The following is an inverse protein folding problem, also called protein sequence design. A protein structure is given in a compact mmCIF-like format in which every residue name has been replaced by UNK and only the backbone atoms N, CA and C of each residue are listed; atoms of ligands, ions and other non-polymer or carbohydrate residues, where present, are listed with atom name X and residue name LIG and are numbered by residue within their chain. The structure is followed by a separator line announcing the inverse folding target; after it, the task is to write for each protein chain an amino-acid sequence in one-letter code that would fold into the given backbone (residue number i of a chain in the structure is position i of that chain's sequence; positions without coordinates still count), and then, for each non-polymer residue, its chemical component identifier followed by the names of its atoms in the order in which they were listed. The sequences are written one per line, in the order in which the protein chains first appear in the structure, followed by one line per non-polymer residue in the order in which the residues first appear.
data_IF_367591660815
#
_entry.id   IF_367591660815
#
_cell.length_a   1.000
_cell.length_b   1.000
_cell.length_c   1.000
_cell.angle_alpha   90.00
_cell.angle_beta   90.00
_cell.angle_gamma   90.00
#
_symmetry.space_group_name_H-M   'P 1'
#
loop_
_entity.id
_entity.type
_entity.pdbx_description
1 polymer ?
#
# COMPACT_ATOMS: atom_id res chain seq x y z
N UNK A 1 10.75 2.77 -10.26
CA UNK A 1 11.58 2.22 -9.73
C UNK A 1 12.70 1.70 -10.50
N UNK A 2 13.31 0.68 -11.17
CA UNK A 2 14.72 1.12 -12.11
C UNK A 2 14.83 2.45 -12.65
N UNK A 3 13.66 2.76 -13.49
CA UNK A 3 14.17 3.70 -14.07
C UNK A 3 14.43 5.05 -13.84
N UNK A 4 13.62 5.44 -12.34
CA UNK A 4 14.29 6.23 -11.57
C UNK A 4 15.57 6.40 -10.76
N UNK A 5 16.17 5.05 -10.15
CA UNK A 5 17.28 4.78 -9.96
C UNK A 5 18.67 5.03 -10.69
N UNK A 6 18.01 5.24 -12.32
CA UNK A 6 18.73 5.37 -13.50
C UNK A 6 19.33 6.82 -13.56
N UNK A 7 18.24 7.70 -13.24
CA UNK A 7 17.52 9.20 -13.45
C UNK A 7 18.17 10.02 -12.02
N UNK A 8 18.38 9.09 -10.86
CA UNK A 8 18.57 9.96 -10.01
C UNK A 8 20.08 10.67 -9.40
N UNK A 9 20.30 11.28 -10.08
CA UNK A 9 21.72 12.64 -10.36
C UNK A 9 20.96 13.76 -10.12
N UNK A 10 21.14 14.56 -9.02
CA UNK A 10 20.46 15.82 -8.50
C UNK A 10 20.59 16.74 -10.08
N UNK A 11 21.18 16.63 -11.02
CA UNK A 11 21.52 17.23 -12.26
C UNK A 11 20.83 16.69 -13.85
N UNK A 12 20.24 15.22 -13.05
CA UNK A 12 19.78 14.44 -14.85
C UNK A 12 18.53 14.29 -14.78
N UNK A 13 17.70 15.40 -14.34
CA UNK A 13 16.04 15.01 -15.02
C UNK A 13 15.53 15.82 -16.38
N UNK A 14 16.90 15.74 -16.80
CA UNK A 14 17.02 15.65 -18.08
C UNK A 14 16.91 14.16 -19.15
N UNK A 15 15.55 14.29 -19.66
CA UNK A 15 15.68 13.19 -20.65
C UNK A 15 16.50 11.81 -20.68
N UNK A 16 15.47 10.73 -20.18
CA UNK A 16 15.81 9.50 -21.11
C UNK A 16 14.99 9.65 -22.20
N UNK A 17 15.66 9.14 -23.61
CA UNK A 17 15.33 10.02 -24.84
C UNK A 17 13.94 8.56 -24.90
N UNK A 18 13.09 8.75 -25.93
CA UNK A 18 11.54 7.96 -26.20
C UNK A 18 12.23 6.54 -26.57
N UNK A 19 13.11 6.53 -27.21
CA UNK A 19 13.74 5.27 -27.30
C UNK A 19 14.44 4.53 -26.79
N UNK A 20 15.00 5.41 -25.73
CA UNK A 20 15.70 4.63 -24.62
C UNK A 20 14.53 4.00 -23.47
N UNK A 21 13.14 4.65 -23.65
CA UNK A 21 12.48 3.94 -22.76
C UNK A 21 11.38 2.60 -23.70
N UNK A 22 11.84 2.50 -24.80
CA UNK A 22 11.03 1.18 -25.35
C UNK A 22 12.16 -0.02 -24.98
N UNK A 23 13.31 0.92 -25.00
CA UNK A 23 14.63 -0.78 -24.98
C UNK A 23 14.41 -1.23 -23.61
N UNK A 24 14.58 0.01 -22.45
CA UNK A 24 13.97 -0.47 -21.19
C UNK A 24 12.79 -1.59 -20.85
N UNK A 25 11.77 -0.93 -21.55
CA UNK A 25 10.35 -2.08 -22.12
C UNK A 25 11.05 -3.86 -22.10
N UNK A 26 11.58 -3.54 -22.91
CA UNK A 26 11.95 -5.14 -24.00
C UNK A 26 12.81 -5.69 -22.69
N UNK A 27 13.60 -4.96 -21.94
CA UNK A 27 14.20 -5.71 -21.02
C UNK A 27 13.84 -5.99 -19.57
N UNK A 28 12.41 -5.29 -19.14
CA UNK A 28 11.34 -6.09 -18.10
C UNK A 28 11.33 -7.86 -18.38
N UNK A 29 11.11 -8.11 -17.13
CA UNK A 29 11.35 -9.45 -16.62
C UNK A 29 10.40 -9.53 -15.71
N UNK A 30 9.13 -10.22 -15.37
CA UNK A 30 8.45 -10.96 -15.24
C UNK A 30 8.34 -12.08 -14.16
N UNK A 31 7.86 -11.85 -12.77
CA UNK A 31 7.52 -12.73 -12.29
C UNK A 31 6.43 -13.78 -12.66
N UNK A 32 6.30 -14.78 -12.00
CA UNK A 32 5.10 -15.40 -12.36
C UNK A 32 3.72 -15.11 -11.82
N UNK A 33 3.59 -14.28 -10.54
CA UNK A 33 2.35 -13.42 -10.56
C UNK A 33 2.26 -11.78 -11.07
N UNK A 34 3.07 -12.21 -12.08
CA UNK A 34 2.55 -10.97 -13.14
C UNK A 34 2.96 -9.31 -12.45
N UNK A 35 4.50 -9.48 -11.93
CA UNK A 35 4.84 -8.43 -10.88
C UNK A 35 6.60 -8.42 -11.81
N UNK A 36 7.03 -7.15 -11.92
CA UNK A 36 8.12 -7.04 -12.24
C UNK A 36 9.38 -7.60 -11.04
N UNK A 37 10.54 -8.38 -12.14
CA UNK A 37 11.90 -9.08 -11.45
C UNK A 37 12.76 -7.84 -11.25
N UNK A 38 12.74 -7.07 -10.02
CA UNK A 38 13.30 -5.85 -10.16
C UNK A 38 15.38 -6.81 -10.50
N UNK A 39 15.48 -7.59 -9.91
CA UNK A 39 16.66 -8.14 -9.45
C UNK A 39 17.03 -8.92 -11.20
N UNK A 40 16.37 -10.05 -12.12
CA UNK A 40 16.20 -9.85 -13.05
C UNK A 40 16.47 -8.98 -14.40
N UNK A 41 15.88 -7.98 -14.00
CA UNK A 41 15.54 -6.84 -14.38
C UNK A 41 16.39 -6.16 -14.62
N UNK A 42 17.14 -5.55 -13.63
CA UNK A 42 18.48 -5.17 -13.36
C UNK A 42 19.64 -5.98 -13.86
N UNK A 43 19.76 -7.22 -14.09
CA UNK A 43 20.82 -8.30 -14.34
C UNK A 43 20.67 -7.86 -15.92
N UNK A 44 19.61 -7.87 -16.88
CA UNK A 44 19.21 -7.70 -18.34
C UNK A 44 19.61 -6.61 -18.57
N UNK A 45 19.53 -5.74 -17.80
CA UNK A 45 19.85 -3.81 -18.35
C UNK A 45 21.85 -3.94 -18.10
N UNK A 46 22.38 -4.35 -17.09
CA UNK A 46 23.69 -4.64 -16.91
C UNK A 46 24.08 -5.23 -18.05
N UNK A 47 23.54 -6.19 -18.45
CA UNK A 47 24.01 -6.98 -19.44
C UNK A 47 23.54 -6.30 -21.54
N UNK A 48 23.30 -4.88 -20.79
CA UNK A 48 22.90 -4.40 -21.84
C UNK A 48 23.98 -3.34 -22.18
N UNK A 49 24.20 -3.02 -23.67
CA UNK A 49 24.78 -1.72 -24.07
C UNK A 49 24.04 -0.06 -23.87
N UNK A 50 22.46 -0.42 -23.67
CA UNK A 50 21.36 0.51 -23.37
C UNK A 50 22.20 1.74 -21.85
N UNK A 51 22.49 1.05 -21.52
CA UNK A 51 23.07 2.00 -20.42
C UNK A 51 24.43 1.97 -20.46
N UNK A 52 25.04 3.22 -19.78
CA UNK A 52 26.45 4.05 -19.83
C UNK A 52 26.71 2.69 -18.48
N UNK A 53 28.33 3.04 -18.72
CA UNK A 53 29.01 1.99 -17.44
C UNK A 53 28.48 2.43 -16.29
N UNK A 54 28.65 3.74 -15.82
CA UNK A 54 28.26 4.63 -14.59
C UNK A 54 26.75 3.88 -13.94
N UNK A 55 25.59 4.23 -14.91
CA UNK A 55 24.71 3.47 -14.84
C UNK A 55 24.79 2.00 -14.37
N UNK A 56 24.95 1.42 -15.46
CA UNK A 56 25.50 -0.41 -15.22
C UNK A 56 26.23 -0.29 -13.92
N UNK A 57 27.33 0.04 -12.93
CA UNK A 57 27.76 -0.07 -11.92
C UNK A 57 27.21 0.30 -10.69
N UNK A 58 26.37 1.17 -10.99
CA UNK A 58 25.32 1.95 -9.85
C UNK A 58 24.36 1.14 -9.54
N UNK A 59 23.55 0.35 -10.73
CA UNK A 59 22.83 -0.58 -10.69
C UNK A 59 23.10 -2.19 -10.18
N UNK A 60 24.39 -2.38 -10.52
CA UNK A 60 24.95 -3.73 -10.37
C UNK A 60 24.94 -3.46 -8.56
N UNK A 61 25.01 -2.59 -8.24
CA UNK A 61 25.68 -2.58 -6.65
C UNK A 61 24.57 -2.25 -5.85
N UNK A 62 23.06 -1.16 -6.39
CA UNK A 62 21.83 -1.53 -5.94
C UNK A 62 21.05 -2.48 -5.79
N UNK A 63 21.46 -3.73 -6.55
CA UNK A 63 20.92 -5.11 -6.92
C UNK A 63 21.64 -6.16 -6.70
N UNK A 64 23.18 -6.28 -5.72
CA UNK A 64 23.87 -6.69 -5.11
C UNK A 64 24.28 -7.55 -6.02
N UNK A 65 24.80 -7.32 -7.59
CA UNK A 65 24.63 -8.11 -8.78
C UNK A 65 26.53 -8.54 -8.37
N UNK A 66 27.24 -9.10 -7.91
CA UNK A 66 28.49 -8.97 -7.01
C UNK A 66 29.39 -9.86 -8.33
N UNK A 67 28.70 -10.92 -9.49
CA UNK A 67 29.58 -11.00 -9.99
C UNK A 67 29.79 -10.50 -11.20
N UNK A 68 29.24 -8.75 -11.60
CA UNK A 68 29.50 -7.98 -12.46
C UNK A 68 30.22 -6.94 -11.83
N UNK A 69 30.10 -6.40 -10.55
CA UNK A 69 30.71 -5.01 -10.07
C UNK A 69 32.48 -5.26 -10.08
N UNK A 70 32.93 -6.35 -10.03
CA UNK A 70 34.41 -6.36 -10.04
C UNK A 70 34.61 -5.87 -11.75
N UNK A 71 33.64 -6.35 -12.67
CA UNK A 71 34.16 -6.03 -14.07
C UNK A 71 33.71 -4.56 -14.36
N UNK A 72 32.72 -4.08 -14.42
CA UNK A 72 32.30 -2.55 -14.02
C UNK A 72 33.06 -1.73 -13.46
N UNK A 73 33.94 -2.19 -11.84
CA UNK A 73 34.73 -1.23 -11.19
C UNK A 73 35.95 -1.55 -12.29
N UNK A 74 36.34 -2.23 -12.83
CA UNK A 74 37.63 -2.45 -13.64
C UNK A 74 37.28 -1.35 -15.04
N UNK A 75 36.21 -1.94 -15.81
CA UNK A 75 35.93 -0.43 -16.78
C UNK A 75 35.51 0.86 -16.45
N UNK A 76 35.26 1.21 -15.11
CA UNK A 76 34.82 2.51 -14.79
C UNK A 76 36.21 3.52 -15.24
N UNK A 77 35.52 4.97 -16.14
CA UNK A 77 36.82 5.78 -15.95
C UNK A 77 37.64 5.97 -14.42
N UNK A 78 38.85 6.63 -14.16
CA UNK A 78 39.37 6.85 -12.82
C UNK A 78 38.76 8.05 -12.26
N UNK A 79 38.51 9.22 -13.33
CA UNK A 79 37.69 10.51 -12.55
C UNK A 79 36.16 9.39 -11.74
N UNK A 80 35.42 8.95 -12.71
CA UNK A 80 34.12 8.48 -11.67
C UNK A 80 34.56 7.40 -10.49
N UNK A 81 36.10 6.35 -10.90
CA UNK A 81 36.22 5.85 -9.64
C UNK A 81 36.41 6.71 -8.63
N UNK A 82 37.25 8.05 -8.27
CA UNK A 82 37.22 9.06 -7.54
C UNK A 82 35.81 9.28 -6.88
N UNK A 83 34.58 9.36 -7.32
CA UNK A 83 33.53 9.74 -7.36
C UNK A 83 32.98 9.21 -6.04
N UNK A 84 33.17 7.42 -6.43
CA UNK A 84 32.64 6.33 -5.55
C UNK A 84 33.47 5.96 -4.84
N UNK A 85 34.88 6.10 -4.80
CA UNK A 85 35.51 6.22 -3.69
C UNK A 85 36.27 7.71 -3.06
N UNK A 86 35.68 8.51 -2.29
CA UNK A 86 36.06 9.61 -1.62
C UNK A 86 35.80 9.64 -0.62
N UNK A 87 36.84 9.54 0.55
CA UNK A 87 36.73 9.20 2.05
C UNK A 87 36.55 10.92 2.61
N UNK A 88 36.29 11.47 2.19
CA UNK A 88 35.77 13.35 2.43
C UNK A 88 34.28 13.32 1.75
N UNK A 89 33.94 12.43 0.78
CA UNK A 89 32.91 13.06 0.26
C UNK A 89 31.47 11.95 0.88
N UNK A 90 32.19 10.53 1.53
CA UNK A 90 31.48 9.98 2.49
C UNK A 90 30.66 10.85 3.52
N UNK A 91 31.24 11.60 4.24
CA UNK A 91 31.22 12.14 5.01
C UNK A 91 30.07 13.17 5.63
N UNK A 92 29.60 13.99 4.03
CA UNK A 92 28.90 14.64 3.76
C UNK A 92 27.10 14.17 3.06
N UNK A 93 27.47 13.03 3.21
CA UNK A 93 26.04 12.60 2.45
C UNK A 93 25.21 12.08 3.23
N UNK A 94 24.22 12.29 3.83
CA UNK A 94 23.09 11.94 4.58
C UNK A 94 22.70 10.74 4.76
N UNK A 95 22.74 10.11 3.13
CA UNK A 95 22.65 8.79 3.43
C UNK A 95 23.85 8.10 2.42
N UNK A 96 23.92 6.76 2.54
CA UNK A 96 25.44 6.54 1.92
C UNK A 96 25.07 5.31 1.15
N UNK A 97 24.79 5.26 -0.04
CA UNK A 97 24.10 4.83 -1.03
C UNK A 97 24.97 3.67 -1.25
N UNK A 98 24.47 2.38 -1.31
CA UNK A 98 25.36 0.96 -1.40
C UNK A 98 26.19 1.29 -2.89
N UNK A 99 26.31 1.77 -3.57
CA UNK A 99 27.35 2.34 -4.87
C UNK A 99 28.79 2.66 -4.19
N UNK A 100 28.61 3.23 -3.14
CA UNK A 100 30.05 3.96 -2.17
C UNK A 100 30.70 2.84 -1.48
N UNK A 101 29.75 1.52 -1.10
CA UNK A 101 30.61 1.16 -0.12
C UNK A 101 31.20 -0.22 -1.10
N UNK A 102 30.46 -0.41 -1.96
CA UNK A 102 31.17 -1.60 -3.07
C UNK A 102 32.86 -1.43 -2.96
N UNK A 103 33.34 -0.25 -3.26
CA UNK A 103 34.72 -0.59 -3.51
C UNK A 103 35.53 -0.64 -2.48
N UNK A 104 34.77 -0.61 -0.90
CA UNK A 104 36.01 -0.89 0.12
C UNK A 104 35.97 -2.09 0.20
N UNK A 105 34.61 -3.00 -0.23
CA UNK A 105 35.05 -4.38 0.01
C UNK A 105 35.43 -5.06 -1.59
N UNK A 106 35.59 -4.33 -2.30
CA UNK A 106 36.54 -4.34 -3.51
C UNK A 106 37.85 -4.83 -3.35
N UNK A 107 38.18 -3.77 -2.56
CA UNK A 107 39.82 -3.94 -1.79
C UNK A 107 39.93 -4.52 -0.90
N UNK A 108 39.19 -5.08 -0.15
CA UNK A 108 38.99 -6.04 1.22
C UNK A 108 38.99 -4.96 2.48
N UNK A 109 38.69 -3.41 2.32
CA UNK A 109 38.80 -2.73 3.32
C UNK A 109 37.54 -2.48 3.89
N UNK A 110 36.46 -3.34 3.68
CA UNK A 110 35.11 -3.68 4.95
C UNK A 110 35.19 -3.24 5.95
N UNK A 111 36.28 -3.04 6.33
CA UNK A 111 36.41 -2.86 8.23
C UNK A 111 36.42 -1.22 8.56
N UNK A 112 36.82 -0.37 6.94
CA UNK A 112 36.39 0.89 7.14
C UNK A 112 35.10 1.34 7.00
N UNK A 113 34.15 0.64 6.37
CA UNK A 113 32.93 0.68 6.60
C UNK A 113 32.08 0.76 8.01
N UNK A 114 32.85 -0.01 9.10
CA UNK A 114 32.13 -0.18 10.41
C UNK A 114 32.82 1.17 11.04
N UNK A 115 33.47 1.97 10.86
CA UNK A 115 33.96 3.23 11.54
C UNK A 115 33.78 4.28 10.90
N UNK A 116 33.10 4.20 9.61
CA UNK A 116 32.37 5.40 9.19
C UNK A 116 30.88 6.29 9.90
N UNK A 117 31.53 7.59 10.01
CA UNK A 117 30.84 8.18 10.81
C UNK A 117 29.00 8.43 10.53
N UNK A 118 28.25 7.47 11.00
CA UNK A 118 26.84 7.41 10.82
C UNK A 118 25.94 8.83 11.00
N UNK A 119 26.81 9.62 11.15
CA UNK A 119 26.58 11.39 11.32
C UNK A 119 25.60 12.24 10.38
N UNK A 120 24.23 11.78 9.67
CA UNK A 120 23.80 12.24 9.43
C UNK A 120 22.40 11.55 9.08
N UNK A 121 22.04 10.66 9.20
CA UNK A 121 20.82 10.37 9.54
C UNK A 121 19.74 11.30 10.10
N UNK A 122 18.55 12.19 10.08
CA UNK A 122 17.76 12.59 10.58
C UNK A 122 17.63 12.13 11.67
N UNK A 123 17.81 13.53 12.64
CA UNK A 123 18.49 13.28 14.00
C UNK A 123 17.47 12.59 15.29
N UNK A 124 16.58 11.81 14.78
CA UNK A 124 15.53 11.64 15.70
C UNK A 124 15.93 9.47 15.52
N UNK A 125 16.17 8.81 14.46
CA UNK A 125 16.32 7.84 14.25
C UNK A 125 17.24 6.63 14.91
N UNK A 126 18.40 7.13 15.00
CA UNK A 126 20.02 6.59 15.34
C UNK A 126 19.89 6.64 16.92
N UNK A 127 19.06 7.61 17.69
CA UNK A 127 18.64 7.57 19.28
C UNK A 127 18.48 6.41 19.76
N UNK A 128 18.05 5.02 19.40
CA UNK A 128 17.24 4.37 19.65
C UNK A 128 18.36 2.53 19.33
N UNK A 129 19.32 2.86 18.45
CA UNK A 129 20.46 1.94 18.17
C UNK A 129 21.13 1.77 19.46
N UNK A 130 21.02 0.87 20.34
CA UNK A 130 21.97 0.27 21.45
C UNK A 130 23.95 0.55 20.82
N UNK A 131 24.29 1.63 21.25
CA UNK A 131 25.48 1.40 21.02
C UNK A 131 26.45 1.35 19.68
N UNK A 132 26.50 2.81 18.81
CA UNK A 132 27.08 3.04 17.47
C UNK A 132 28.28 2.32 17.37
N UNK A 133 29.18 1.68 18.50
CA UNK A 133 29.92 1.13 18.41
C UNK A 133 29.91 -0.42 17.63
N UNK A 134 29.08 -1.15 17.71
CA UNK A 134 28.67 -2.45 17.40
C UNK A 134 27.93 -2.93 16.58
N UNK A 135 27.56 -1.66 15.51
CA UNK A 135 26.66 -2.69 14.51
C UNK A 135 27.57 -2.60 13.42
N UNK A 136 27.59 -3.77 12.65
CA UNK A 136 28.71 -4.22 11.48
C UNK A 136 27.97 -3.68 10.17
N UNK A 137 28.67 -3.76 9.48
CA UNK A 137 28.04 -2.53 8.29
C UNK A 137 27.26 -3.52 7.46
N UNK A 138 26.93 -4.94 7.21
CA UNK A 138 26.37 -5.78 7.02
C UNK A 138 24.59 -5.42 7.73
N UNK A 139 24.66 -5.44 9.19
CA UNK A 139 23.24 -5.12 9.40
C UNK A 139 22.77 -3.87 9.35
N UNK A 140 23.66 -2.89 9.05
CA UNK A 140 23.18 -1.51 9.01
C UNK A 140 22.72 -1.64 7.69
N UNK A 141 23.64 -2.46 6.46
CA UNK A 141 23.27 -2.11 5.34
C UNK A 141 21.95 -3.03 4.73
N UNK A 142 21.74 -4.27 5.80
CA UNK A 142 20.38 -4.85 5.67
C UNK A 142 19.20 -3.82 5.96
N UNK A 143 19.28 -3.05 7.03
CA UNK A 143 18.46 -1.95 7.89
C UNK A 143 18.25 -0.74 6.69
N UNK A 144 19.13 -0.61 6.14
CA UNK A 144 19.00 1.02 5.00
C UNK A 144 18.35 0.00 3.64
N UNK A 145 19.06 -1.18 3.07
CA UNK A 145 18.00 -1.74 2.31
C UNK A 145 16.26 -2.19 2.55
N UNK A 146 16.11 -2.10 3.67
CA UNK A 146 14.88 -2.48 4.16
C UNK A 146 14.05 -1.57 3.67
N UNK A 147 14.83 -0.38 4.50
CA UNK A 147 13.98 0.66 4.99
C UNK A 147 14.12 2.17 3.45
N UNK A 148 14.76 1.39 2.32
CA UNK A 148 14.45 2.19 1.01
C UNK A 148 13.63 1.13 0.36
N UNK A 149 13.03 0.22 0.57
CA UNK A 149 12.18 -1.02 -0.12
C UNK A 149 12.83 -1.54 -1.09
N UNK A 150 14.10 -1.98 -0.66
CA UNK A 150 15.04 -2.66 -1.98
C UNK A 150 14.94 -4.07 -1.07
N UNK A 151 14.02 -4.47 -1.50
CA UNK A 151 14.34 -6.43 -1.30
C UNK A 151 15.32 -7.00 -1.09
N UNK A 152 15.56 -7.04 -2.46
CA UNK A 152 17.23 -7.64 -3.23
C UNK A 152 18.26 -7.42 -2.50
N UNK A 153 18.66 -6.27 -2.21
CA UNK A 153 19.92 -5.99 -1.50
C UNK A 153 19.49 -6.08 0.17
N UNK A 154 18.31 -6.00 0.74
CA UNK A 154 17.73 -6.61 2.28
C UNK A 154 18.17 -8.11 2.26
N UNK A 155 17.50 -9.04 1.43
CA UNK A 155 18.10 -10.20 1.36
C UNK A 155 19.35 -10.70 1.26
N UNK A 156 19.68 -10.12 0.39
CA UNK A 156 21.01 -10.24 0.12
C UNK A 156 22.20 -9.83 1.61
N UNK A 157 22.18 -8.63 2.12
CA UNK A 157 22.92 -8.48 3.14
C UNK A 157 22.52 -8.76 4.77
N UNK A 158 21.06 -9.80 4.90
CA UNK A 158 20.59 -10.48 5.75
C UNK A 158 21.15 -11.98 5.98
N UNK A 159 21.39 -12.77 4.61
CA UNK A 159 22.10 -13.47 4.23
C UNK A 159 23.63 -13.63 5.09
N UNK A 160 24.62 -12.14 4.76
CA UNK A 160 25.60 -12.42 5.46
C UNK A 160 26.13 -11.76 6.79
N UNK A 161 24.48 -11.68 7.68
CA UNK A 161 24.32 -11.51 9.18
C UNK A 161 24.69 -13.13 9.51
N UNK A 162 25.13 -12.89 11.06
CA UNK A 162 25.04 -13.88 11.84
C UNK A 162 23.84 -13.88 12.21
N UNK A 163 23.71 -15.55 13.01
CA UNK A 163 23.00 -16.03 13.98
C UNK A 163 21.81 -14.85 14.55
N UNK A 164 23.15 -14.20 15.53
CA UNK A 164 22.80 -13.34 16.67
C UNK A 164 22.21 -11.86 16.16
N UNK A 165 23.18 -11.96 14.91
CA UNK A 165 22.37 -10.26 14.56
C UNK A 165 21.54 -10.61 13.88
N UNK A 166 20.68 -11.57 12.70
CA UNK A 166 19.47 -11.88 12.73
C UNK A 166 18.66 -11.84 13.62
N UNK A 167 18.76 -12.63 14.49
CA UNK A 167 17.67 -12.39 15.79
C UNK A 167 17.47 -10.90 16.29
N UNK A 168 18.56 -9.94 16.46
CA UNK A 168 18.68 -8.79 17.34
C UNK A 168 18.49 -7.87 16.19
N UNK A 169 18.08 -8.16 15.15
CA UNK A 169 17.47 -6.84 14.12
C UNK A 169 16.39 -6.87 13.30
N UNK A 170 16.07 -8.31 13.12
CA UNK A 170 15.06 -8.71 12.12
C UNK A 170 14.04 -7.99 12.77
N UNK A 171 12.85 -8.11 13.73
CA UNK A 171 11.99 -7.63 14.58
C UNK A 171 11.66 -6.38 14.32
N UNK A 172 12.64 -5.21 14.68
CA UNK A 172 13.08 -4.18 14.71
C UNK A 172 12.67 -3.51 13.44
N UNK A 173 13.73 -3.88 12.53
CA UNK A 173 13.84 -3.73 11.26
C UNK A 173 12.77 -3.54 10.41
N UNK A 174 11.24 -4.78 10.82
CA UNK A 174 9.93 -4.56 10.21
C UNK A 174 9.28 -3.55 10.80
N UNK A 175 9.52 -3.35 12.48
CA UNK A 175 8.71 -2.34 12.94
C UNK A 175 9.48 -0.83 12.01
N UNK A 176 10.54 -0.81 12.05
CA UNK A 176 11.07 0.29 11.50
C UNK A 176 10.62 0.27 9.51
N UNK A 177 10.66 -0.29 9.30
CA UNK A 177 9.82 -0.43 7.88
C UNK A 177 8.41 -0.21 8.05
N UNK A 178 7.74 -0.13 8.61
CA UNK A 178 6.34 -0.32 8.80
C UNK A 178 6.09 1.15 9.49
N UNK A 179 6.48 1.83 10.25
CA UNK A 179 6.73 3.43 11.01
C UNK A 179 6.53 4.31 10.34
N UNK A 180 8.21 3.87 9.44
CA UNK A 180 8.56 4.71 8.46
C UNK A 180 7.73 4.85 7.06
N UNK A 181 7.55 3.80 6.97
CA UNK A 181 6.58 3.71 5.72
C UNK A 181 4.92 5.27 6.22
N UNK A 182 4.80 4.40 7.19
CA UNK A 182 3.38 5.55 7.54
C UNK A 182 3.68 6.99 7.80
N UNK A 183 4.69 7.38 8.36
CA UNK A 183 5.41 8.67 8.89
C UNK A 183 5.53 9.76 7.34
N UNK A 184 5.93 8.77 6.43
CA UNK A 184 7.00 9.55 5.18
C UNK A 184 5.53 9.51 4.04
N UNK A 185 4.76 9.26 4.22
CA UNK A 185 4.00 8.37 3.20
C UNK A 185 3.42 9.64 2.05
N UNK A 186 3.20 10.90 3.26
CA UNK A 186 3.04 12.06 2.68
C UNK A 186 3.74 12.82 1.95
N UNK A 187 4.81 12.36 1.98
CA UNK A 187 6.26 13.34 1.37
C UNK A 187 7.09 12.77 0.69
N UNK A 188 6.94 11.40 0.51
CA UNK A 188 7.52 10.08 -0.26
C UNK A 188 7.25 10.09 -1.38
N UNK A 189 6.33 10.96 -2.27
CA UNK A 189 5.60 10.82 -3.50
C UNK A 189 7.09 10.40 -4.60
N UNK A 190 8.14 11.56 -4.37
CA UNK A 190 9.00 11.82 -4.77
C UNK A 190 10.61 11.01 -4.60
N UNK A 191 10.63 10.18 -3.28
CA UNK A 191 12.12 9.43 -3.23
C UNK A 191 11.52 8.39 -2.97
N UNK A 192 11.75 7.37 -4.10
CA UNK A 192 12.02 5.92 -4.47
C UNK A 192 10.95 5.51 -4.29
N UNK A 193 9.60 5.06 -5.12
CA UNK A 193 9.04 3.73 -4.81
C UNK A 193 9.45 2.70 -4.98
N UNK A 194 10.10 1.98 -3.74
CA UNK A 194 10.62 1.07 -3.04
C UNK A 194 9.77 0.16 -2.38
N UNK A 195 9.20 -0.81 -2.86
CA UNK A 195 8.43 -2.13 -2.70
C UNK A 195 8.31 -2.07 -1.43
N UNK A 196 8.12 -1.27 -0.62
CA UNK A 196 8.00 -2.12 0.73
C UNK A 196 7.10 -3.01 1.27
N UNK A 197 6.08 -3.53 0.67
CA UNK A 197 5.35 -4.54 0.72
C UNK A 197 5.81 -5.84 0.16
N UNK A 198 6.82 -6.00 -0.11
CA UNK A 198 8.00 -6.87 -0.71
C UNK A 198 8.90 -6.82 0.15
N UNK A 199 9.47 -5.69 0.61
CA UNK A 199 10.29 -6.04 1.63
C UNK A 199 9.86 -6.19 2.60
N UNK A 200 8.58 -6.15 3.18
CA UNK A 200 8.28 -6.64 4.74
C UNK A 200 7.74 -8.05 4.49
N UNK A 201 6.52 -8.27 3.53
CA UNK A 201 6.53 -9.81 2.87
C UNK A 201 7.49 -10.94 3.34
N UNK A 202 8.95 -9.88 2.74
CA UNK A 202 10.21 -11.26 3.20
C UNK A 202 10.39 -11.11 4.81
N UNK A 203 10.83 -10.05 5.15
CA UNK A 203 10.75 -9.50 6.89
C UNK A 203 9.91 -10.54 7.56
N UNK A 204 8.88 -10.59 7.15
CA UNK A 204 8.41 -11.57 8.37
C UNK A 204 7.95 -13.43 8.06
N UNK A 205 8.17 -13.20 6.79
CA UNK A 205 8.40 -14.84 6.01
C UNK A 205 10.22 -15.37 6.48
N UNK A 206 10.80 -14.93 7.30
CA UNK A 206 11.48 -14.64 7.84
C UNK A 206 12.16 -15.28 9.79
N UNK A 207 10.65 -14.70 10.19
CA UNK A 207 9.94 -14.51 11.56
C UNK A 207 9.60 -15.83 12.20
N UNK A 208 9.24 -16.14 13.22
CA UNK A 208 8.68 -17.58 13.57
C UNK A 208 6.89 -16.47 13.92
N UNK A 209 5.96 -17.75 14.23
CA UNK A 209 4.59 -17.12 13.89
C UNK A 209 4.21 -15.97 15.38
N UNK A 210 5.03 -16.15 16.31
CA UNK A 210 4.97 -15.68 17.40
C UNK A 210 5.96 -13.59 17.14
N UNK A 211 6.58 -13.53 16.37
CA UNK A 211 6.96 -12.51 16.29
C UNK A 211 6.63 -11.89 15.69
N UNK A 212 5.66 -12.42 14.25
CA UNK A 212 4.44 -11.65 13.71
C UNK A 212 3.79 -11.11 14.35
N UNK A 213 2.88 -11.90 15.34
CA UNK A 213 2.08 -11.67 16.11
C UNK A 213 2.21 -10.57 16.86
N UNK A 214 3.63 -10.39 17.80
CA UNK A 214 4.11 -8.88 18.08
C UNK A 214 4.32 -7.73 17.37
N UNK A 215 4.47 -7.72 16.13
CA UNK A 215 4.52 -6.72 15.07
C UNK A 215 2.73 -6.16 14.56
N UNK A 216 1.88 -7.74 14.30
CA UNK A 216 0.84 -7.28 14.53
C UNK A 216 -0.09 -6.42 15.38
N UNK A 217 0.18 -7.20 16.52
CA UNK A 217 -0.61 -6.15 18.14
C UNK A 217 0.19 -5.01 18.11
N UNK A 218 1.66 -4.72 17.94
CA UNK A 218 2.12 -3.03 17.79
C UNK A 218 1.74 -2.21 17.16
N UNK A 219 1.46 -2.91 15.73
CA UNK A 219 1.00 -1.78 14.84
C UNK A 219 0.32 -2.39 13.45
N UNK A 220 -0.95 -2.75 13.67
CA UNK A 220 -2.09 -3.36 13.25
C UNK A 220 -2.32 -2.41 11.98
N UNK A 221 -2.30 -0.84 11.97
CA UNK A 221 -3.38 -0.81 11.21
C UNK A 221 -2.00 0.08 10.09
N UNK A 222 -0.84 0.11 10.17
CA UNK A 222 0.38 0.36 9.88
C UNK A 222 0.35 -0.87 9.02
N UNK A 223 0.29 -1.89 9.22
CA UNK A 223 0.43 -3.15 8.37
C UNK A 223 -0.01 -3.45 7.42
N UNK A 224 -1.77 -3.60 8.10
CA UNK A 224 -2.51 -3.55 6.85
C UNK A 224 -1.97 -2.04 5.96
N UNK A 225 -1.96 -1.15 6.14
CA UNK A 225 -1.61 -0.19 4.96
C UNK A 225 -0.64 -0.60 4.31
N UNK A 226 0.35 -1.82 4.71
CA UNK A 226 1.09 -1.96 3.83
C UNK A 226 1.18 -3.06 2.95
N UNK A 227 0.08 -3.80 3.52
CA UNK A 227 -0.61 -4.61 1.92
C UNK A 227 -1.54 -4.46 1.33
N UNK A 228 -2.14 -3.14 1.88
CA UNK A 228 -3.26 -2.96 0.47
C UNK A 228 -2.47 -1.88 -0.67
N UNK A 229 -1.33 -1.93 -0.82
CA UNK A 229 -0.33 -1.70 -2.03
C UNK A 229 -0.75 -3.00 -3.18
N UNK A 230 -0.96 -2.78 -4.44
CA UNK A 230 -1.11 -3.65 -5.60
C UNK A 230 0.50 -3.92 -5.44
N UNK A 231 0.82 -5.57 -6.14
CA UNK A 231 -0.01 -6.49 -6.19
C UNK A 231 -0.20 -7.69 -4.62
N UNK A 232 -0.36 -6.69 -3.68
CA UNK A 232 -0.10 -7.79 -2.56
C UNK A 232 -0.91 -7.88 -1.97
N UNK A 233 -2.76 -7.82 -2.80
CA UNK A 233 -4.41 -7.77 -2.02
C UNK A 233 -4.19 -9.07 -1.45
N UNK A 234 -3.63 -10.15 -1.81
CA UNK A 234 -3.98 -11.46 -1.43
C UNK A 234 -3.04 -11.99 -0.25
N UNK A 235 -1.96 -10.93 -0.18
CA UNK A 235 -1.43 -11.09 1.23
C UNK A 235 -2.36 -10.65 2.35
N UNK A 236 -2.57 -9.48 2.08
CA UNK A 236 -3.66 -8.47 2.80
C UNK A 236 -5.11 -9.28 2.94
N UNK A 237 -5.63 -10.23 2.11
CA UNK A 237 -6.32 -11.33 2.75
C UNK A 237 -6.37 -12.13 3.53
N UNK A 238 -4.81 -12.82 3.28
CA UNK A 238 -4.41 -13.34 3.90
C UNK A 238 -4.38 -12.88 5.85
N UNK A 239 -4.08 -12.01 5.64
CA UNK A 239 -3.43 -11.37 7.30
C UNK A 239 -5.00 -10.19 8.25
N UNK A 240 -5.72 -9.81 7.26
CA UNK A 240 -7.20 -9.12 7.24
C UNK A 240 -7.56 -9.54 8.51
N UNK A 241 -8.33 -10.94 8.65
CA UNK A 241 -8.83 -11.23 9.54
C UNK A 241 -8.14 -11.24 11.51
N UNK A 242 -6.90 -11.48 11.08
CA UNK A 242 -6.05 -11.43 12.61
C UNK A 242 -5.90 -9.70 12.86
N UNK A 243 -5.36 -9.27 11.48
CA UNK A 243 -5.31 -7.99 12.17
C UNK A 243 -6.00 -6.79 12.47
N UNK A 244 -8.06 -7.39 12.02
CA UNK A 244 -9.03 -7.03 12.75
C UNK A 244 -8.77 -7.42 14.30
N UNK A 245 -8.49 -8.30 14.73
CA UNK A 245 -8.58 -8.69 16.05
C UNK A 245 -7.44 -8.27 17.13
N UNK A 246 -6.68 -7.01 16.81
CA UNK A 246 -5.57 -6.58 17.44
C UNK A 246 -5.89 -4.96 17.18
N UNK A 247 -6.80 -4.36 16.13
CA UNK A 247 -7.00 -2.79 15.69
C UNK A 247 -8.24 -2.54 16.77
N UNK A 248 -8.00 -1.69 17.96
CA UNK A 248 -8.65 -1.10 18.34
C UNK A 248 -9.44 -0.19 17.79
N UNK A 249 -10.95 0.04 18.16
CA UNK A 249 -11.42 0.75 17.91
C UNK A 249 -11.39 2.40 17.51
N UNK A 250 -10.89 2.65 17.96
CA UNK A 250 -9.72 4.53 18.32
C UNK A 250 -9.04 4.49 16.81
N UNK A 251 -8.54 3.68 16.25
CA UNK A 251 -7.85 3.75 15.41
C UNK A 251 -8.62 3.31 13.66
N UNK A 252 -10.41 2.87 13.49
CA UNK A 252 -10.89 2.84 12.72
C UNK A 252 -11.14 4.31 11.96
N UNK A 253 -11.17 5.07 12.26
CA UNK A 253 -11.00 6.32 11.64
C UNK A 253 -9.89 6.89 11.10
N UNK A 254 -8.77 6.33 11.45
CA UNK A 254 -7.09 6.84 11.22
C UNK A 254 -7.21 5.69 9.57
N UNK A 255 -7.36 4.12 9.76
CA UNK A 255 -7.62 3.63 9.18
C UNK A 255 -8.77 4.13 7.82
N UNK A 256 -9.93 4.55 7.92
CA UNK A 256 -10.50 4.74 7.14
C UNK A 256 -9.81 6.12 6.09
N UNK A 257 -9.64 7.09 7.14
CA UNK A 257 -8.85 8.28 6.12
C UNK A 257 -7.85 7.64 5.16
N UNK A 258 -6.63 6.36 5.88
CA UNK A 258 -5.59 6.26 5.07
C UNK A 258 -6.10 5.37 4.10
N UNK A 259 -6.97 4.77 3.47
CA UNK A 259 -7.63 3.87 2.73
C UNK A 259 -8.50 4.91 1.39
N UNK A 260 -9.00 6.18 1.76
CA UNK A 260 -9.31 7.28 1.01
C UNK A 260 -7.80 7.60 0.04
N UNK A 261 -6.85 8.25 1.04
CA UNK A 261 -5.71 8.42 0.30
C UNK A 261 -5.66 7.15 -0.36
N UNK A 262 -5.44 6.08 -0.02
CA UNK A 262 -4.78 5.18 -1.07
C UNK A 262 -5.52 5.03 -2.52
N UNK A 263 -6.57 5.48 -2.14
CA UNK A 263 -8.06 5.14 -3.32
C UNK A 263 -7.57 6.69 -4.49
N UNK A 264 -7.64 7.90 -3.70
CA UNK A 264 -7.13 9.04 -4.46
C UNK A 264 -5.98 9.14 -5.19
N UNK A 265 -4.64 8.51 -4.43
CA UNK A 265 -3.81 8.48 -4.84
C UNK A 265 -2.84 7.61 -5.63
N UNK A 266 -3.70 6.24 -5.45
CA UNK A 266 -3.30 5.24 -6.37
C UNK A 266 -3.27 5.50 -8.00
N UNK A 267 -4.47 6.05 -8.25
CA UNK A 267 -4.49 6.20 -9.67
C UNK A 267 -5.03 4.75 -9.80
N UNK A 268 -5.59 3.96 -9.26
CA UNK A 268 -6.36 2.83 -9.95
C UNK A 268 -7.06 2.27 -8.50
N UNK A 269 -8.70 2.42 -9.02
CA UNK A 269 -9.70 1.74 -8.20
C UNK A 269 -9.46 0.69 -7.86
N UNK A 270 -9.50 -0.30 -6.65
CA UNK A 270 -9.41 -1.63 -6.53
C UNK A 270 -10.67 -2.29 -5.48
N UNK A 271 -11.83 -2.10 -6.58
CA UNK A 271 -13.25 -2.60 -5.55
C UNK A 271 -13.42 -3.46 -5.21
N UNK A 272 -12.51 -4.38 -5.38
CA UNK A 272 -12.26 -6.08 -4.89
C UNK A 272 -11.48 -5.99 -3.13
N UNK A 273 -10.96 -5.51 -2.60
CA UNK A 273 -9.63 -4.76 -1.96
C UNK A 273 -10.79 -4.17 -1.07
N UNK A 274 -11.51 -3.09 -0.87
CA UNK A 274 -12.45 -3.12 -0.33
C UNK A 274 -13.78 -3.49 -0.16
N UNK A 275 -14.27 -4.48 -0.98
CA UNK A 275 -15.46 -4.98 -1.04
C UNK A 275 -14.67 -5.91 0.38
N UNK A 276 -14.07 -6.80 0.12
CA UNK A 276 -13.21 -7.78 1.36
C UNK A 276 -13.27 -7.22 2.17
N UNK A 277 -12.33 -5.79 2.31
CA UNK A 277 -12.46 -5.18 3.39
C UNK A 277 -13.17 -4.88 4.41
N UNK A 278 -14.79 -4.57 3.60
CA UNK A 278 -15.80 -4.44 4.73
C UNK A 278 -16.58 -5.74 4.75
N UNK A 279 -16.09 -6.81 4.03
CA UNK A 279 -17.04 -7.91 4.65
C UNK A 279 -16.24 -8.73 6.16
N UNK A 280 -14.92 -8.40 5.95
CA UNK A 280 -14.44 -9.05 6.77
C UNK A 280 -14.18 -8.11 8.40
N UNK A 281 -14.29 -6.65 8.24
CA UNK A 281 -14.44 -6.13 9.25
C UNK A 281 -15.32 -6.02 10.61
N UNK A 282 -15.12 -5.51 11.56
CA UNK A 282 -16.23 -5.59 12.38
C UNK A 282 -17.63 -4.78 12.20
N UNK A 283 -18.05 -5.19 12.90
CA UNK A 283 -20.03 -4.37 12.93
C UNK A 283 -19.31 -2.70 12.80
N UNK A 284 -18.83 -2.75 14.01
CA UNK A 284 -18.51 -1.21 14.47
C UNK A 284 -17.52 -0.51 13.14
N UNK A 285 -16.90 -0.85 12.35
CA UNK A 285 -16.31 0.00 11.45
C UNK A 285 -17.09 -0.21 10.54
N UNK A 286 -18.27 -0.56 10.12
CA UNK A 286 -19.20 -0.49 9.32
C UNK A 286 -19.95 1.94 9.69
N UNK A 287 -20.20 1.52 11.07
CA UNK A 287 -20.80 2.77 11.85
C UNK A 287 -19.88 3.88 11.70
N UNK A 288 -18.47 3.49 11.94
CA UNK A 288 -17.47 5.12 11.76
C UNK A 288 -17.11 5.00 10.18
N UNK A 289 -17.61 4.42 9.90
CA UNK A 289 -17.21 4.41 7.56
C UNK A 289 -18.34 5.87 7.58
N UNK A 290 -19.65 5.02 8.27
CA UNK A 290 -20.50 5.94 7.87
C UNK A 290 -20.84 7.36 8.36
N UNK A 291 -20.11 7.42 9.65
CA UNK A 291 -19.66 8.57 10.50
C UNK A 291 -19.01 9.56 9.82
N UNK A 292 -17.54 8.64 8.99
CA UNK A 292 -16.89 9.30 8.44
C UNK A 292 -17.16 9.80 7.05
N UNK A 293 -17.85 9.05 6.50
CA UNK A 293 -18.50 9.48 5.11
C UNK A 293 -19.86 10.55 5.42
N UNK A 294 -20.47 10.85 6.26
CA UNK A 294 -21.24 11.66 6.46
C UNK A 294 -20.86 13.15 6.92
N UNK A 295 -19.15 12.88 7.19
CA UNK A 295 -18.11 13.93 7.91
C UNK A 295 -17.49 15.02 6.75
N UNK A 296 -16.82 13.89 5.52
CA UNK A 296 -16.22 14.70 4.85
C UNK A 296 -16.93 13.90 3.15
N UNK A 297 -17.68 13.18 2.74
CA UNK A 297 -18.63 12.80 1.60
C UNK A 297 -17.18 12.38 0.55
N UNK A 298 -16.40 11.55 0.90
CA UNK A 298 -15.52 11.58 -0.44
C UNK A 298 -15.46 9.58 -0.93
N UNK A 299 -16.12 9.03 -0.08
CA UNK A 299 -16.00 7.93 -0.74
C UNK A 299 -17.04 7.42 -1.72
N UNK A 300 -18.34 7.86 -1.17
CA UNK A 300 -19.11 7.81 -2.49
C UNK A 300 -18.95 8.81 -3.75
N UNK A 301 -18.14 9.63 -3.50
CA UNK A 301 -17.79 10.55 -5.00
C UNK A 301 -16.80 9.59 -5.88
N UNK A 302 -16.42 8.68 -4.86
CA UNK A 302 -15.30 8.00 -5.67
C UNK A 302 -15.90 6.37 -6.67
N UNK A 303 -16.57 5.71 -5.58
CA UNK A 303 -17.81 5.13 -5.97
C UNK A 303 -18.56 5.48 -7.25
N UNK A 304 -19.37 6.47 -7.41
CA UNK A 304 -20.12 7.06 -8.00
C UNK A 304 -19.42 7.05 -9.32
N UNK A 305 -17.85 7.82 -9.85
CA UNK A 305 -17.10 7.80 -10.49
C UNK A 305 -16.79 6.67 -10.87
N UNK A 306 -16.58 5.88 -10.36
CA UNK A 306 -15.88 4.72 -11.10
C UNK A 306 -17.49 3.77 -11.59
N UNK A 307 -18.68 3.61 -11.30
CA UNK A 307 -20.12 3.16 -11.04
C UNK A 307 -20.29 2.36 -10.66
N UNK A 308 -19.20 1.67 -9.43
CA UNK A 308 -19.48 0.77 -8.78
C UNK A 308 -20.49 0.55 -7.58
N UNK A 309 -21.13 -0.39 -8.44
CA UNK A 309 -22.73 -0.53 -7.32
C UNK A 309 -21.88 -1.56 -6.85
N UNK A 310 -21.43 -2.62 -6.87
CA UNK A 310 -20.80 -3.65 -6.22
C UNK A 310 -20.59 -3.72 -4.78
N UNK A 311 -19.50 -2.39 -4.63
CA UNK A 311 -18.81 -2.11 -3.75
C UNK A 311 -19.77 -1.16 -3.00
N UNK A 312 -21.13 -0.35 -3.38
CA UNK A 312 -22.22 -0.08 -2.55
C UNK A 312 -22.90 -0.92 -2.13
N UNK A 313 -23.34 -1.86 -2.54
CA UNK A 313 -24.16 -2.75 -2.11
C UNK A 313 -23.54 -3.43 -0.85
N UNK A 314 -22.14 -4.21 -0.95
CA UNK A 314 -21.49 -4.70 0.21
C UNK A 314 -21.71 -3.77 1.85
N UNK A 315 -20.79 -1.90 1.12
CA UNK A 315 -20.95 -1.47 2.67
C UNK A 315 -22.54 -1.34 3.13
N UNK A 316 -23.53 -1.14 2.48
CA UNK A 316 -25.16 -0.68 2.64
C UNK A 316 -25.38 -2.34 3.70
N UNK A 317 -24.82 -3.30 3.41
CA UNK A 317 -25.05 -4.68 3.57
C UNK A 317 -24.17 -4.76 5.16
N UNK A 318 -23.28 -4.25 5.19
CA UNK A 318 -22.02 -4.56 6.28
C UNK A 318 -22.74 -3.62 7.61
N UNK A 319 -23.19 -2.30 7.09
CA UNK A 319 -23.77 -1.53 8.11
C UNK A 319 -25.29 -1.73 8.79
N UNK A 320 -25.61 -1.30 10.07
CA UNK A 320 -26.66 -1.58 10.75
C UNK A 320 -28.18 -1.06 9.86
N UNK A 321 -29.25 -0.96 9.87
CA UNK A 321 -30.69 -0.28 9.13
C UNK A 321 -30.66 1.21 9.48
N UNK A 322 -30.30 1.13 11.16
CA UNK A 322 -30.31 3.23 11.07
C UNK A 322 -29.18 3.83 10.05
N UNK A 323 -28.14 3.39 10.46
CA UNK A 323 -26.81 3.72 9.90
C UNK A 323 -27.08 3.65 8.08
N UNK A 324 -27.62 2.87 7.64
CA UNK A 324 -27.99 2.88 6.31
C UNK A 324 -29.16 4.09 6.21
N UNK A 325 -30.24 4.14 6.37
CA UNK A 325 -30.85 5.78 6.59
C UNK A 325 -30.14 6.46 6.52
N UNK A 326 -29.27 7.12 8.07
CA UNK A 326 -28.42 8.18 8.61
C UNK A 326 -27.52 8.78 7.16
N UNK A 327 -27.35 7.72 5.91
CA UNK A 327 -26.30 7.29 5.28
C UNK A 327 -27.02 8.07 3.38
N UNK A 328 -27.89 7.73 3.08
CA UNK A 328 -28.65 8.09 2.36
C UNK A 328 -29.69 9.61 2.82
N UNK A 329 -29.42 10.30 3.60
CA UNK A 329 -30.38 11.63 4.14
C UNK A 329 -29.47 12.42 4.64
N UNK A 330 -27.95 12.05 4.36
CA UNK A 330 -26.73 12.98 4.91
C UNK A 330 -26.43 14.20 3.74
N UNK A 331 -26.77 15.13 4.15
CA UNK A 331 -26.67 16.55 3.37
C UNK A 331 -25.44 16.44 2.13
N UNK A 332 -24.30 15.92 2.27
CA UNK A 332 -23.06 15.20 1.12
C UNK A 332 -23.77 14.55 0.51
N UNK A 333 -24.23 13.14 0.74
CA UNK A 333 -24.78 12.26 0.06
C UNK A 333 -26.41 12.73 -1.19
N UNK A 334 -27.08 13.59 -0.02
CA UNK A 334 -27.91 13.75 -1.03
C UNK A 334 -27.59 14.88 -2.33
N UNK A 335 -26.95 15.98 -2.10
CA UNK A 335 -26.01 16.35 -2.53
C UNK A 335 -25.28 15.97 -3.98
N UNK A 336 -24.33 14.72 -3.36
CA UNK A 336 -23.95 13.98 -4.68
C UNK A 336 -25.18 13.29 -5.39
N UNK A 337 -26.46 12.52 -4.75
CA UNK A 337 -27.45 11.86 -6.12
C UNK A 337 -27.81 13.13 -6.80
N UNK A 338 -27.97 14.30 -6.10
CA UNK A 338 -28.44 15.37 -7.16
C UNK A 338 -27.24 15.37 -8.41
N UNK A 339 -26.14 15.54 -7.87
CA UNK A 339 -25.10 15.84 -9.16
C UNK A 339 -25.04 14.54 -10.19
N UNK A 340 -25.39 13.34 -9.50
CA UNK A 340 -25.53 11.87 -10.48
C UNK A 340 -26.78 11.68 -11.06
N UNK A 341 -28.24 12.27 -10.88
CA UNK A 341 -29.32 12.63 -11.66
C UNK A 341 -29.44 13.39 -12.51
N UNK A 342 -28.27 14.65 -12.08
CA UNK A 342 -28.13 15.91 -13.52
C UNK A 342 -27.62 15.12 -14.22
N UNK A 343 -26.80 14.19 -14.28
CA UNK A 343 -25.72 13.60 -15.35
C UNK A 343 -26.56 12.22 -15.90
N UNK A 344 -27.74 12.03 -15.57
CA UNK A 344 -28.14 10.76 -16.14
C UNK A 344 -28.07 9.41 -15.87
N UNK A 345 -26.77 8.95 -14.14
CA UNK A 345 -26.59 8.19 -13.72
C UNK A 345 -26.97 7.76 -12.41
N UNK A 346 -28.64 7.88 -12.35
CA UNK A 346 -29.61 8.10 -11.56
C UNK A 346 -29.61 6.46 -11.17
N UNK A 347 -29.42 5.34 -11.71
CA UNK A 347 -29.02 3.82 -11.24
C UNK A 347 -28.28 3.73 -10.22
N UNK A 348 -27.34 4.57 -9.87
CA UNK A 348 -26.50 4.46 -8.68
C UNK A 348 -26.75 4.90 -7.59
N UNK A 349 -27.99 5.90 -7.65
CA UNK A 349 -28.66 6.13 -6.43
C UNK A 349 -29.60 5.17 -6.23
N UNK A 350 -30.78 4.76 -7.54
CA UNK A 350 -31.84 3.56 -6.64
C UNK A 350 -30.62 2.34 -6.38
N UNK A 351 -29.27 2.20 -6.32
CA UNK A 351 -28.70 1.18 -5.45
C UNK A 351 -28.74 1.40 -4.09
N UNK A 352 -28.43 2.50 -4.02
CA UNK A 352 -28.33 3.07 -2.37
C UNK A 352 -29.51 3.16 -1.90
N UNK A 353 -30.58 3.81 -2.26
CA UNK A 353 -32.11 3.49 -1.88
C UNK A 353 -32.51 1.93 -1.71
N UNK A 354 -33.00 1.83 -2.63
CA UNK A 354 -32.59 0.14 -2.71
C UNK A 354 -31.88 -0.76 -1.44
N UNK A 355 -30.82 -0.71 -1.45
CA UNK A 355 -29.86 -1.53 0.14
C UNK A 355 -29.92 -0.60 0.89
N UNK A 356 -30.47 0.76 1.50
CA UNK A 356 -30.72 1.11 2.58
C UNK A 356 -32.09 0.70 2.81
N UNK A 357 -32.88 0.18 2.13
CA UNK A 357 -34.28 -0.51 2.89
C UNK A 357 -35.43 0.26 3.23
N UNK A 358 -35.13 1.75 2.53
CA UNK A 358 -36.31 2.81 3.50
C UNK A 358 -37.29 2.25 3.58
N UNK A 359 -38.53 3.04 4.46
CA UNK A 359 -39.56 2.81 4.94
C UNK A 359 -40.61 3.56 3.95
N UNK A 360 -41.74 3.50 3.96
CA UNK A 360 -42.92 4.45 2.83
C UNK A 360 -42.00 5.58 3.69
N UNK A 361 -42.56 5.57 4.63
CA UNK A 361 -42.10 7.19 5.47
C UNK A 361 -40.88 7.78 5.26
N UNK A 362 -40.05 6.85 5.03
CA UNK A 362 -38.88 7.65 4.59
C UNK A 362 -38.59 7.72 3.15
N UNK A 363 -39.23 7.42 2.25
CA UNK A 363 -39.47 7.73 1.16
C UNK A 363 -40.35 8.39 0.71
N UNK A 364 -41.44 8.61 1.58
CA UNK A 364 -42.27 10.07 1.02
C UNK A 364 -41.40 11.56 1.43
N UNK A 365 -40.19 11.31 2.29
CA UNK A 365 -39.78 12.60 2.81
C UNK A 365 -38.35 12.57 2.19
N UNK A 366 -37.87 11.78 1.30
CA UNK A 366 -36.73 11.58 0.45
C UNK A 366 -37.22 12.07 -0.84
N UNK A 367 -38.41 12.06 -1.13
CA UNK A 367 -39.28 12.60 -2.43
C UNK A 367 -39.60 14.18 -2.11
N UNK A 368 -39.72 14.48 -0.82
CA UNK A 368 -40.11 15.65 -0.48
C UNK A 368 -39.01 16.40 -0.51
N UNK A 369 -38.24 16.28 -0.02
CA UNK A 369 -37.01 17.13 0.16
C UNK A 369 -36.08 17.29 -1.31
N UNK A 370 -36.80 16.24 -2.66
CA UNK A 370 -35.59 16.30 -3.91
C UNK A 370 -36.97 17.61 -4.53
N UNK A 371 -38.29 17.31 -4.36
CA UNK A 371 -39.35 18.41 -4.64
C UNK A 371 -39.63 20.02 -4.38
N UNK A 372 -38.99 19.77 -3.04
CA UNK A 372 -38.31 21.27 -3.14
C UNK A 372 -37.37 21.93 -3.85
N UNK A 373 -36.58 21.10 -4.53
CA UNK A 373 -35.43 21.69 -4.99
C UNK A 373 -35.49 22.49 -6.61
N UNK A 374 -37.01 22.26 -6.68
CA UNK A 374 -37.22 22.62 -8.58
C UNK A 374 -36.74 21.61 -9.65
N UNK A 375 -38.11 20.55 -9.66
CA UNK A 375 -37.72 19.21 -10.18
C UNK A 375 -37.31 19.78 -11.91
N UNK A 376 -36.55 19.19 -12.13
CA UNK A 376 -36.05 19.13 -13.80
C UNK A 376 -36.83 17.67 -13.90
N UNK A 377 -37.17 17.64 -15.21
CA UNK A 377 -37.90 16.54 -15.87
C UNK A 377 -37.46 15.18 -15.49
N UNK A 378 -35.74 15.22 -15.35
CA UNK A 378 -35.45 13.73 -14.86
C UNK A 378 -35.41 13.44 -13.11
N UNK A 379 -35.82 14.49 -12.22
CA UNK A 379 -36.20 14.05 -11.17
C UNK A 379 -37.43 13.08 -11.04
N UNK A 380 -38.70 13.65 -11.79
CA UNK A 380 -39.92 12.90 -11.87
C UNK A 380 -40.15 11.81 -12.30
N UNK A 381 -38.55 11.49 -13.87
CA UNK A 381 -38.67 9.76 -14.04
C UNK A 381 -38.14 8.90 -13.05
N UNK A 382 -37.65 9.91 -12.53
CA UNK A 382 -36.08 9.38 -10.92
C UNK A 382 -37.58 8.55 -10.15
N UNK A 383 -38.30 9.47 -9.34
CA UNK A 383 -39.66 9.22 -8.41
C UNK A 383 -40.44 8.55 -8.74
N UNK A 384 -40.85 8.28 -10.31
CA UNK A 384 -41.37 7.47 -10.83
C UNK A 384 -41.00 5.77 -11.01
N UNK A 385 -39.69 5.51 -11.29
CA UNK A 385 -38.72 4.27 -11.48
C UNK A 385 -38.65 3.99 -9.77
N UNK A 386 -38.68 4.84 -8.88
CA UNK A 386 -38.55 4.42 -7.57
C UNK A 386 -39.27 3.61 -6.69
N UNK A 387 -40.94 4.00 -7.47
CA UNK A 387 -42.16 3.67 -7.34
C UNK A 387 -42.28 2.47 -7.88
N UNK A 388 -41.87 1.93 -9.18
CA UNK A 388 -42.10 0.92 -9.67
C UNK A 388 -41.26 -0.34 -9.27
N UNK A 389 -40.04 -0.29 -8.58
CA UNK A 389 -38.78 -0.66 -8.07
C UNK A 389 -39.77 -1.51 -6.86
N UNK A 390 -40.76 -1.39 -6.32
CA UNK A 390 -41.87 -1.61 -5.18
C UNK A 390 -42.60 -2.71 -5.57
N UNK A 391 -43.48 -2.44 -6.89
CA UNK A 391 -44.19 -3.66 -7.28
C UNK A 391 -43.74 -5.15 -8.05
N UNK A 392 -42.12 -4.86 -7.98
CA UNK A 392 -41.47 -6.02 -8.67
C UNK A 392 -40.62 -6.49 -7.39
N UNK A 393 -39.88 -5.91 -6.24
CA UNK A 393 -39.56 -6.83 -5.33
C UNK A 393 -40.00 -7.89 -4.58
N UNK A 394 -41.35 -7.71 -4.40
CA UNK A 394 -42.16 -8.04 -3.50
C UNK A 394 -42.05 -10.19 -3.80
N UNK A 395 -41.45 -10.62 -4.91
CA UNK A 395 -41.42 -12.00 -5.29
C UNK A 395 -39.80 -12.55 -5.04
N UNK A 396 -38.96 -11.88 -4.95
CA UNK A 396 -37.45 -12.18 -5.18
C UNK A 396 -36.54 -12.58 -3.84
N UNK A 397 -37.10 -11.83 -2.48
CA UNK A 397 -35.88 -11.82 -1.52
C UNK A 397 -35.68 -13.09 -0.81
N UNK A 398 -36.54 -14.20 -0.87
CA UNK A 398 -36.32 -14.91 0.26
C UNK A 398 -35.24 -16.01 0.43
N UNK A 399 -34.15 -16.13 -0.62
CA UNK A 399 -33.35 -16.78 -1.21
C UNK A 399 -31.68 -16.30 -0.82
N UNK A 400 -31.53 -15.16 -0.68
CA UNK A 400 -30.08 -14.44 -0.75
C UNK A 400 -29.47 -14.51 0.84
N UNK A 401 -30.81 -13.91 1.73
CA UNK A 401 -29.96 -13.77 3.18
C UNK A 401 -30.15 -15.02 3.61
N UNK A 402 -30.47 -16.07 3.45
CA UNK A 402 -30.13 -17.19 3.95
C UNK A 402 -28.62 -17.68 3.35
N UNK A 403 -28.28 -17.13 2.68
CA UNK A 403 -26.74 -17.76 1.99
C UNK A 403 -25.83 -16.82 3.10
N UNK A 404 -26.23 -16.17 3.46
CA UNK A 404 -25.39 -14.99 4.16
C UNK A 404 -25.19 -15.25 5.45
N UNK A 405 -26.30 -15.87 6.22
CA UNK A 405 -26.68 -16.35 7.70
C UNK A 405 -26.12 -17.23 7.77
N UNK A 406 -25.74 -18.27 6.90
CA UNK A 406 -25.07 -19.49 6.50
C UNK A 406 -23.51 -19.58 6.54
N UNK A 407 -23.09 -18.52 5.72
CA UNK A 407 -21.86 -18.66 6.21
C UNK A 407 -21.30 -17.80 7.13
N UNK A 408 -21.69 -16.99 7.70
CA UNK A 408 -21.51 -16.47 8.60
C UNK A 408 -21.61 -17.16 10.16
N UNK A 409 -22.49 -18.18 10.16
CA UNK A 409 -22.82 -19.38 10.99
C UNK A 409 -21.77 -20.11 11.39
N UNK A 410 -21.48 -20.94 9.65
CA UNK A 410 -20.15 -21.69 9.52
C UNK A 410 -18.68 -21.17 10.01
N UNK A 411 -18.37 -19.59 10.16
CA UNK A 411 -17.23 -19.17 10.49
C UNK A 411 -17.60 -19.16 12.19
N UNK A 412 -18.70 -18.98 12.87
CA UNK A 412 -18.74 -19.11 14.34
C UNK A 412 -18.39 -20.78 14.81
N UNK A 413 -19.33 -21.60 14.14
CA UNK A 413 -19.41 -23.16 14.44
C UNK A 413 -17.36 -23.40 14.56
N UNK A 414 -16.59 -22.82 13.27
CA UNK A 414 -15.38 -23.57 13.71
C UNK A 414 -14.23 -23.04 14.80
N UNK A 415 -14.83 -22.13 15.29
CA UNK A 415 -14.41 -21.20 16.58
C UNK A 415 -14.88 -22.56 17.99
N UNK A 416 -15.52 -22.77 17.78
CA UNK A 416 -16.29 -23.66 19.10
C UNK A 416 -15.51 -25.03 19.10
N UNK A 417 -15.19 -25.81 18.11
CA UNK A 417 -14.81 -27.09 18.03
C UNK A 417 -13.68 -26.76 17.73
N UNK A 418 -12.19 -25.79 18.42
CA UNK A 418 -11.02 -25.56 18.59
C UNK A 418 -10.61 -25.30 19.77
N UNK A 419 -11.79 -25.30 20.80
CA UNK A 419 -11.39 -24.72 22.05
C UNK A 419 -12.55 -25.98 23.55
N UNK A 420 -12.23 -27.80 22.45
CA UNK A 420 -12.51 -28.41 23.50
C UNK A 420 -11.42 -29.63 23.50
#
# INVERSE_FOLDING_TARGET
MIVQHLSYDANDFAFVEPETWLLLHEKLRWTSTGTVDYRKTAEALVRSDVVDIVKRYKLACLYCLEDYIPEFWKELPEENKGTFYHEKATSLIAELPLHFCWPYILKGEEYKLDFMPRSSFGRTWIRRLEDPSRTRFHQYAFQHSSFIGNKTAAEYFFQKLTHEQRDASLVQTAVDVVRYRTRYFRIAFQLTKGKFSDVLSYLLSQMTPEEQIQIFKELPCEILRCFMEWPCQNLFFDLADVIWTFLPESNYKDLLSEIYWIIEDSGYYHPNLLQNLFLRSPIDFGKHFVDEECRIGYFFEEFFDNQDTETIKVIFRTVDAADRVKLVFDPYVLKLFYKYISKDRWHMVEVCLREATLSKDDKDRFKEYFMGLQSSSKWRRFCECLDETDASSGSKRSSDDETLTKVKKLCCEEEEIDKR
#
